data_IF_953795579055
#
_entry.id   IF_953795579055
#
_cell.length_a   1.000
_cell.length_b   1.000
_cell.length_c   1.000
_cell.angle_alpha   90.00
_cell.angle_beta   90.00
_cell.angle_gamma   90.00
#
_symmetry.space_group_name_H-M   'P 1'
#
loop_
_entity.id
_entity.type
_entity.pdbx_description
1 polymer ?
#
# COMPACT_ATOMS: atom_id res chain seq x y z
N UNK A 1 -27.12 23.74 4.11
CA UNK A 1 -25.86 22.98 3.99
C UNK A 1 -26.62 21.55 3.26
N UNK A 2 -26.46 21.61 1.86
CA UNK A 2 -26.97 20.20 1.64
C UNK A 2 -26.99 18.66 1.98
N UNK A 3 -27.87 18.27 2.36
CA UNK A 3 -27.84 16.57 3.20
C UNK A 3 -26.24 16.03 2.28
N UNK A 4 -25.99 15.92 1.21
CA UNK A 4 -25.20 15.24 0.77
C UNK A 4 -23.78 15.75 1.32
N UNK A 5 -23.37 17.41 1.27
CA UNK A 5 -22.37 17.15 1.89
C UNK A 5 -22.06 17.41 3.04
N UNK A 6 -23.29 17.03 4.16
CA UNK A 6 -23.19 16.71 5.55
C UNK A 6 -22.81 15.47 5.68
N UNK A 7 -23.30 14.11 4.81
CA UNK A 7 -23.19 13.03 4.27
C UNK A 7 -21.29 12.84 3.98
N UNK A 8 -21.31 13.60 3.42
CA UNK A 8 -19.79 13.46 2.49
C UNK A 8 -18.76 14.06 3.73
N UNK A 9 -18.82 14.90 4.55
CA UNK A 9 -18.59 14.95 5.79
C UNK A 9 -17.66 13.85 6.73
N UNK A 10 -19.09 13.14 7.36
CA UNK A 10 -19.35 12.40 8.10
C UNK A 10 -18.17 11.13 7.36
N UNK A 11 -18.25 10.87 6.37
CA UNK A 11 -17.96 9.75 5.62
C UNK A 11 -16.11 9.99 5.58
N UNK A 12 -15.73 11.32 5.22
CA UNK A 12 -14.37 12.10 5.28
C UNK A 12 -14.04 11.63 6.56
N UNK A 13 -14.78 11.96 7.82
CA UNK A 13 -14.03 11.60 9.22
C UNK A 13 -13.61 9.68 9.49
N UNK A 14 -13.85 9.06 8.94
CA UNK A 14 -13.98 7.74 8.63
C UNK A 14 -13.19 7.28 7.19
N UNK A 15 -12.33 8.09 6.93
CA UNK A 15 -11.33 8.37 6.10
C UNK A 15 -9.50 8.03 6.48
N UNK A 16 -8.68 7.75 5.97
CA UNK A 16 -7.16 7.38 6.75
C UNK A 16 -6.68 9.21 6.72
N UNK A 17 -7.52 10.35 5.96
CA UNK A 17 -7.04 11.44 5.53
C UNK A 17 -5.54 11.93 5.50
N UNK A 18 -4.97 10.85 4.57
CA UNK A 18 -3.68 10.80 4.40
C UNK A 18 -3.78 11.50 3.32
N UNK A 19 -4.69 11.75 2.32
CA UNK A 19 -4.43 12.32 0.64
C UNK A 19 -3.84 11.84 0.23
N UNK A 20 -3.82 9.96 -0.14
CA UNK A 20 -2.38 9.59 -1.19
C UNK A 20 -2.30 9.66 -2.29
N UNK A 21 -3.01 11.13 -2.65
CA UNK A 21 -3.04 11.35 -4.18
C UNK A 21 -3.67 10.04 -5.42
N UNK A 22 -4.42 9.43 -4.60
CA UNK A 22 -5.06 8.49 -5.38
C UNK A 22 -4.13 6.72 -5.68
N UNK A 23 -2.67 7.40 -4.99
CA UNK A 23 -1.94 5.53 -5.57
C UNK A 23 -2.36 5.00 -4.48
N UNK A 24 -2.71 4.92 -3.67
CA UNK A 24 -3.41 3.54 -3.06
C UNK A 24 -4.49 3.26 -3.30
N UNK A 25 -5.11 3.29 -4.69
CA UNK A 25 -6.33 2.63 -5.42
C UNK A 25 -7.48 2.77 -5.57
N UNK A 26 -7.52 4.01 -4.58
CA UNK A 26 -8.87 4.90 -4.94
C UNK A 26 -9.08 5.63 -6.30
N UNK A 27 -7.93 6.04 -6.60
CA UNK A 27 -7.94 6.89 -7.91
C UNK A 27 -8.58 8.39 -7.76
N UNK A 28 -8.68 8.51 -6.15
CA UNK A 28 -8.96 9.98 -5.74
C UNK A 28 -7.68 10.83 -5.26
N UNK A 29 -7.47 12.48 -5.88
CA UNK A 29 -6.31 12.76 -4.76
C UNK A 29 -6.44 13.40 -3.74
N UNK A 30 -7.48 13.28 -3.39
CA UNK A 30 -7.53 13.69 -1.75
C UNK A 30 -8.85 12.49 -1.29
N UNK A 31 -8.51 12.68 0.10
CA UNK A 31 -10.15 11.50 1.08
C UNK A 31 -11.13 12.53 0.97
N UNK A 32 -11.10 13.63 0.75
CA UNK A 32 -12.07 14.59 0.09
C UNK A 32 -13.11 14.30 -1.09
N UNK A 33 -12.45 14.16 -2.32
CA UNK A 33 -12.64 13.76 -3.14
C UNK A 33 -13.65 11.82 -3.49
N UNK A 34 -12.82 11.51 -2.61
CA UNK A 34 -12.84 9.73 -2.49
C UNK A 34 -14.25 9.87 -1.48
N UNK A 35 -14.32 10.08 -0.78
CA UNK A 35 -15.72 10.51 0.22
C UNK A 35 -16.93 11.07 -0.68
N UNK A 36 -16.72 12.03 -1.40
CA UNK A 36 -17.71 12.73 -2.45
C UNK A 36 -17.97 11.65 -3.63
N UNK A 37 -17.21 11.25 -3.86
CA UNK A 37 -17.46 9.80 -4.99
C UNK A 37 -18.21 9.01 -4.62
N UNK A 38 -18.01 8.40 -2.84
CA UNK A 38 -18.75 7.17 -2.37
C UNK A 38 -20.38 8.01 -1.96
N UNK A 39 -20.69 9.39 -1.72
CA UNK A 39 -22.26 9.58 -1.22
C UNK A 39 -22.52 9.82 -2.70
N UNK A 40 -21.75 9.77 -4.00
CA UNK A 40 -22.41 10.09 -5.18
C UNK A 40 -22.60 8.47 -6.09
N UNK A 41 -22.45 7.42 -5.06
CA UNK A 41 -22.81 5.83 -5.58
C UNK A 41 -21.94 5.10 -5.40
N UNK A 42 -20.47 5.70 -5.37
CA UNK A 42 -19.08 4.62 -5.64
C UNK A 42 -19.49 3.67 -4.41
N UNK A 43 -18.35 2.08 -4.44
CA UNK A 43 -18.46 1.41 -3.11
C UNK A 43 -18.34 2.10 -1.98
N UNK A 44 -18.78 1.45 -0.78
CA UNK A 44 -17.92 2.50 0.46
C UNK A 44 -16.98 1.63 0.74
N UNK A 45 -16.23 0.83 0.20
CA UNK A 45 -15.07 0.00 0.36
C UNK A 45 -14.08 0.54 -1.07
N UNK A 46 -14.19 1.55 -1.50
CA UNK A 46 -13.52 2.48 -2.18
C UNK A 46 -12.09 2.77 -2.15
N UNK A 47 -12.25 3.08 -1.04
CA UNK A 47 -10.77 3.20 -0.22
C UNK A 47 -9.52 1.93 0.04
N UNK A 48 -8.94 1.63 -0.45
CA UNK A 48 -8.33 0.23 -0.07
C UNK A 48 -7.58 0.28 1.65
N UNK A 49 -7.31 1.20 2.18
CA UNK A 49 -6.50 2.03 3.54
C UNK A 49 -7.34 2.09 4.54
N UNK A 50 -9.12 1.08 4.26
CA UNK A 50 -9.90 1.66 4.98
C UNK A 50 -9.79 0.28 5.64
N UNK A 51 -10.11 0.11 7.28
CA UNK A 51 -10.48 -1.06 7.27
C UNK A 51 -11.91 -1.60 7.49
N UNK A 52 -12.15 -2.68 7.75
CA UNK A 52 -13.70 -3.48 7.93
C UNK A 52 -14.87 -2.82 8.88
N UNK A 53 -14.38 -2.22 9.93
CA UNK A 53 -15.27 -1.46 11.00
C UNK A 53 -15.22 -0.10 9.67
N UNK A 54 -14.24 0.72 9.50
CA UNK A 54 -14.66 1.95 9.04
C UNK A 54 -15.59 1.77 7.71
N UNK A 55 -15.30 0.80 6.99
CA UNK A 55 -16.40 0.21 5.79
C UNK A 55 -17.39 0.01 6.33
N UNK A 56 -18.06 -0.60 7.32
CA UNK A 56 -19.17 -1.00 7.90
C UNK A 56 -20.08 0.16 8.17
N UNK A 57 -18.93 1.26 8.78
CA UNK A 57 -19.63 2.72 9.31
C UNK A 57 -20.27 3.59 8.03
N UNK A 58 -19.46 3.63 6.87
CA UNK A 58 -20.04 4.42 5.65
C UNK A 58 -20.71 3.93 5.26
N UNK A 59 -21.31 2.14 5.03
CA UNK A 59 -22.67 1.68 4.63
C UNK A 59 -23.53 1.96 5.31
N UNK A 60 -23.36 1.75 6.99
CA UNK A 60 -24.27 2.38 7.55
C UNK A 60 -24.49 3.85 7.93
N UNK A 61 -23.90 4.76 7.52
CA UNK A 61 -23.86 6.14 6.82
C UNK A 61 -24.70 6.42 5.75
N UNK A 62 -24.31 5.46 4.52
CA UNK A 62 -25.22 5.75 3.45
C UNK A 62 -26.53 4.74 3.62
N UNK A 63 -27.16 4.13 4.74
CA UNK A 63 -27.94 3.09 4.40
C UNK A 63 -27.76 2.00 3.49
N UNK A 64 -26.70 1.82 3.05
CA UNK A 64 -26.81 0.48 2.11
C UNK A 64 -25.86 -0.48 2.98
N UNK A 65 -26.48 -2.00 1.88
CA UNK A 65 -25.77 -3.64 2.63
C UNK A 65 -24.25 -3.19 2.82
N UNK A 66 -23.68 -3.62 4.02
CA UNK A 66 -22.20 -3.80 4.52
C UNK A 66 -21.07 -4.70 3.39
N UNK A 67 -20.33 -3.88 2.60
CA UNK A 67 -19.20 -4.92 1.53
C UNK A 67 -18.33 -5.21 2.37
N UNK A 68 -18.00 -6.34 2.17
CA UNK A 68 -16.87 -7.57 2.58
C UNK A 68 -15.56 -7.17 1.96
N UNK A 69 -14.58 -6.82 2.88
CA UNK A 69 -13.64 -6.21 2.79
C UNK A 69 -12.48 -7.29 3.05
N UNK A 70 -11.55 -7.43 2.32
CA UNK A 70 -9.86 -8.37 2.63
C UNK A 70 -9.13 -7.55 2.75
N UNK A 71 -8.68 -8.19 4.36
CA UNK A 71 -7.97 -7.35 5.15
C UNK A 71 -6.59 -8.06 4.87
N UNK A 72 -5.91 -7.02 4.22
CA UNK A 72 -4.47 -7.56 3.49
C UNK A 72 -3.58 -6.93 3.50
N UNK A 73 -2.51 -7.62 3.77
CA UNK A 73 -1.10 -6.36 3.91
C UNK A 73 -0.02 -6.91 2.84
N UNK A 74 0.84 -5.67 2.46
CA UNK A 74 1.94 -5.85 1.47
C UNK A 74 3.19 -6.91 2.45
N UNK A 75 3.51 -7.86 1.37
CA UNK A 75 4.25 -8.97 1.57
C UNK A 75 5.52 -8.87 0.86
N UNK A 76 6.53 -8.70 1.36
CA UNK A 76 7.77 -8.58 0.67
C UNK A 76 8.24 -10.09 -0.17
N UNK A 77 8.27 -10.37 -1.20
CA UNK A 77 8.57 -12.08 -1.88
C UNK A 77 10.41 -11.95 -1.75
N UNK A 78 11.32 -11.44 -0.76
CA UNK A 78 12.92 -11.45 -0.76
C UNK A 78 13.34 -11.87 0.45
N UNK A 79 14.33 -12.76 0.42
CA UNK A 79 14.92 -13.50 1.51
C UNK A 79 16.10 -12.45 1.80
N UNK A 80 16.70 -11.53 0.87
CA UNK A 80 17.74 -10.65 1.51
C UNK A 80 18.96 -11.11 1.04
N UNK A 81 19.52 -11.79 0.75
CA UNK A 81 21.20 -11.86 1.15
C UNK A 81 21.70 -11.86 -0.10
N UNK A 82 21.37 -12.01 -1.37
CA UNK A 82 22.06 -12.20 -2.57
C UNK A 82 21.63 -11.18 -3.78
N UNK A 83 20.95 -10.53 -3.21
CA UNK A 83 20.89 -9.59 -4.18
C UNK A 83 21.99 -7.90 -4.74
N UNK A 84 22.61 -8.45 -3.67
CA UNK A 84 23.62 -6.94 -4.01
C UNK A 84 23.84 -6.16 -3.38
N UNK A 85 23.14 -5.28 -2.74
CA UNK A 85 22.40 -4.12 -2.12
C UNK A 85 23.36 -3.24 -1.97
N UNK A 86 24.08 -3.70 -1.17
CA UNK A 86 25.64 -2.37 -0.92
C UNK A 86 25.94 -1.79 -2.01
N UNK A 87 26.00 -2.23 -3.56
CA UNK A 87 26.50 -1.66 -4.68
C UNK A 87 24.94 -0.28 -5.00
N UNK A 88 24.21 -0.80 -4.66
CA UNK A 88 23.06 -0.07 -4.90
C UNK A 88 22.75 1.28 -4.07
N UNK A 89 23.98 1.52 -2.65
CA UNK A 89 23.88 2.64 -1.85
C UNK A 89 23.92 3.66 -2.30
N UNK A 90 23.31 4.62 -1.87
CA UNK A 90 23.02 6.12 -2.27
C UNK A 90 22.55 6.40 -3.61
N UNK A 91 22.16 5.45 -4.50
CA UNK A 91 21.35 5.41 -5.45
C UNK A 91 19.77 6.26 -5.33
N UNK A 92 19.21 7.21 -6.29
CA UNK A 92 18.37 8.17 -6.05
C UNK A 92 17.00 7.17 -6.01
N UNK A 93 16.80 6.40 -6.94
CA UNK A 93 15.43 5.58 -6.61
C UNK A 93 15.76 3.49 -6.52
N UNK A 94 15.33 2.84 -6.74
CA UNK A 94 14.84 1.32 -7.26
C UNK A 94 15.04 1.39 -8.56
N UNK A 95 14.38 2.35 -9.36
CA UNK A 95 14.03 2.40 -11.19
C UNK A 95 15.90 2.55 -11.45
N UNK A 96 16.29 3.51 -10.68
CA UNK A 96 17.26 3.83 -11.67
C UNK A 96 18.91 2.63 -11.51
N UNK A 97 18.17 1.93 -9.66
CA UNK A 97 19.10 0.97 -9.94
C UNK A 97 19.02 -0.31 -10.94
N UNK A 98 17.69 -0.47 -11.23
CA UNK A 98 17.28 -1.58 -12.17
C UNK A 98 17.64 -1.21 -13.08
N UNK A 99 17.76 0.10 -13.88
CA UNK A 99 18.33 0.31 -15.13
C UNK A 99 19.82 0.38 -15.26
N UNK A 100 20.94 0.47 -13.85
CA UNK A 100 22.66 -0.17 -13.88
C UNK A 100 22.36 -1.58 -14.25
N UNK A 101 21.23 -2.25 -13.89
CA UNK A 101 21.37 -4.18 -13.89
C UNK A 101 21.97 -4.16 -13.57
N UNK A 102 22.55 -5.74 -12.92
CA UNK A 102 22.81 -6.28 -11.94
C UNK A 102 24.44 -7.09 -12.42
N UNK A 103 25.17 -7.58 -12.05
CA UNK A 103 26.53 -8.53 -12.07
C UNK A 103 26.59 -9.68 -12.10
N UNK A 104 27.27 -10.42 -12.56
CA UNK A 104 27.30 -11.75 -12.48
C UNK A 104 27.46 -12.70 -10.98
N UNK A 105 26.60 -13.49 -10.50
CA UNK A 105 26.09 -13.45 -8.93
C UNK A 105 25.49 -13.09 -8.08
N UNK A 106 24.48 -11.64 -8.28
CA UNK A 106 23.96 -11.15 -7.92
C UNK A 106 22.33 -11.38 -8.32
N UNK A 107 21.45 -11.50 -7.24
CA UNK A 107 19.93 -12.16 -7.77
C UNK A 107 19.69 -11.13 -8.26
N UNK A 108 19.23 -10.89 -9.76
CA UNK A 108 18.31 -10.14 -10.42
C UNK A 108 16.84 -9.76 -10.07
N UNK A 109 16.27 -10.73 -9.04
CA UNK A 109 14.95 -10.66 -8.83
C UNK A 109 14.85 -10.67 -7.45
N UNK A 110 15.92 -10.17 -6.71
CA UNK A 110 15.87 -9.52 -5.30
C UNK A 110 15.37 -7.99 -5.27
N UNK A 111 15.42 -7.48 -3.89
CA UNK A 111 14.99 -6.55 -3.70
C UNK A 111 16.40 -5.74 -3.66
N UNK A 112 16.52 -4.24 -4.22
CA UNK A 112 17.71 -4.08 -4.13
C UNK A 112 18.18 -2.96 -2.71
N UNK A 113 17.37 -2.75 -1.69
CA UNK A 113 17.51 -2.26 -0.72
C UNK A 113 17.45 -0.55 -0.68
N UNK A 114 16.75 -0.04 -1.51
CA UNK A 114 17.04 1.49 -1.60
C UNK A 114 15.67 2.70 -0.85
N UNK A 115 14.89 1.31 -0.59
CA UNK A 115 13.72 2.08 -0.29
C UNK A 115 12.51 3.07 -1.10
N UNK A 116 12.61 3.05 -2.22
CA UNK A 116 11.84 3.74 -3.03
C UNK A 116 10.30 3.48 -2.43
N UNK A 117 9.77 2.16 -2.35
CA UNK A 117 8.69 1.79 -1.07
C UNK A 117 8.62 2.34 -0.39
N UNK A 118 9.64 2.81 0.77
CA UNK A 118 8.99 3.57 2.08
C UNK A 118 8.69 5.07 1.99
N UNK A 119 9.25 5.30 1.00
CA UNK A 119 9.10 7.00 0.41
C UNK A 119 7.79 7.15 0.18
N UNK A 120 7.28 6.34 -0.97
CA UNK A 120 5.48 5.91 -1.39
C UNK A 120 4.72 5.79 0.31
N UNK A 121 5.30 4.81 1.15
CA UNK A 121 4.20 4.49 2.33
C UNK A 121 3.56 5.46 3.07
N UNK A 122 2.72 5.97 2.87
CA UNK A 122 2.20 7.10 4.09
C UNK A 122 1.84 6.79 5.36
N UNK A 123 1.77 5.49 5.79
CA UNK A 123 1.38 4.53 7.03
C UNK A 123 2.57 4.56 7.96
N UNK A 124 3.81 4.95 7.45
CA UNK A 124 4.72 4.42 8.14
C UNK A 124 4.90 3.51 8.62
N UNK A 125 4.61 2.49 7.54
CA UNK A 125 4.47 0.92 7.55
C UNK A 125 5.73 -0.02 6.91
N UNK A 126 6.85 0.60 6.92
CA UNK A 126 8.01 0.11 6.10
C UNK A 126 9.01 0.67 6.27
N UNK A 127 10.09 -0.27 6.99
CA UNK A 127 11.49 0.55 7.21
C UNK A 127 12.71 -0.50 6.50
N UNK A 128 13.64 -0.22 6.53
CA UNK A 128 15.28 -1.02 6.22
C UNK A 128 15.49 -1.25 7.62
N UNK A 129 16.19 -2.54 7.83
CA UNK A 129 16.58 -3.45 8.84
C UNK A 129 18.03 -4.24 7.83
N UNK A 130 19.02 -3.90 8.38
CA UNK A 130 20.53 -4.25 7.49
C UNK A 130 20.28 -4.52 5.91
N UNK A 131 19.54 -3.42 5.26
CA UNK A 131 19.32 -3.02 3.60
C UNK A 131 18.28 -4.39 3.55
N UNK A 132 17.66 -4.55 4.53
CA UNK A 132 16.36 -5.51 3.99
C UNK A 132 14.98 -4.90 4.31
N UNK A 133 14.07 -5.15 3.48
CA UNK A 133 12.98 -3.99 4.27
C UNK A 133 11.94 -4.86 4.46
N UNK A 134 11.35 -4.28 5.77
CA UNK A 134 10.52 -5.05 6.60
C UNK A 134 9.46 -4.12 6.40
N UNK A 135 8.27 -5.21 6.52
CA UNK A 135 6.84 -4.52 6.59
C UNK A 135 6.30 -5.00 7.96
N UNK A 136 5.95 -3.71 8.46
CA UNK A 136 5.09 -3.66 9.61
C UNK A 136 3.08 -4.05 9.62
N UNK A 137 2.88 -5.14 9.64
CA UNK A 137 1.78 -6.08 9.36
C UNK A 137 0.68 -5.14 9.95
N UNK A 138 0.79 -4.80 11.26
CA UNK A 138 -0.27 -3.91 12.30
C UNK A 138 -0.17 -2.52 11.94
N UNK A 139 0.79 -1.57 11.19
CA UNK A 139 0.62 -0.61 10.16
C UNK A 139 0.08 -0.91 8.95
N UNK A 140 0.38 -1.83 8.27
CA UNK A 140 0.30 -1.40 6.95
C UNK A 140 -1.24 -1.79 6.44
N UNK A 141 -2.01 -0.76 5.73
CA UNK A 141 -3.39 -0.82 5.19
C UNK A 141 -3.98 -1.26 3.93
N UNK A 142 -3.16 -2.37 3.89
CA UNK A 142 -3.10 -2.73 1.96
C UNK A 142 -3.39 -1.76 1.01
N UNK A 143 -2.54 -0.80 1.53
CA UNK A 143 -3.33 0.47 0.40
C UNK A 143 -2.67 0.00 -1.13
N UNK A 144 -1.57 -0.69 -1.32
CA UNK A 144 -0.85 -1.30 -2.60
C UNK A 144 0.41 -0.22 -3.43
N UNK A 145 0.02 1.09 -2.71
CA UNK A 145 0.89 2.23 -3.11
C UNK A 145 2.47 1.62 -3.65
N UNK A 146 2.89 0.68 -2.44
CA UNK A 146 4.23 -0.23 -2.75
C UNK A 146 4.43 -0.79 -3.95
N UNK A 147 3.23 -1.67 -4.22
CA UNK A 147 3.21 -2.48 -4.92
C UNK A 147 3.60 -1.74 -6.50
N UNK A 148 3.10 -0.53 -6.97
CA UNK A 148 2.97 0.19 -7.92
C UNK A 148 4.59 1.18 -8.63
N UNK A 149 5.15 1.12 -7.47
CA UNK A 149 6.44 1.55 -7.28
C UNK A 149 7.80 0.51 -7.48
N UNK A 150 7.45 -0.79 -6.68
CA UNK A 150 8.17 -1.98 -6.85
C UNK A 150 8.75 -2.03 -8.51
N UNK A 151 9.91 -1.82 -8.95
CA UNK A 151 10.12 -2.12 -10.55
C UNK A 151 10.73 -3.78 -10.56
N UNK A 152 10.69 -4.16 -9.39
CA UNK A 152 11.14 -5.88 -9.31
C UNK A 152 9.69 -6.18 -9.13
N UNK A 153 8.97 -6.02 -8.91
CA UNK A 153 7.78 -6.14 -8.86
C UNK A 153 7.46 -7.73 -7.86
N UNK A 154 8.13 -7.57 -6.56
CA UNK A 154 8.33 -8.26 -5.19
C UNK A 154 8.17 -8.25 -4.36
N UNK A 155 6.69 -7.34 -4.42
CA UNK A 155 5.33 -6.81 -3.28
C UNK A 155 4.41 -7.53 -3.59
N UNK A 156 3.52 -8.13 -3.07
CA UNK A 156 2.46 -9.15 -3.22
C UNK A 156 1.69 -8.53 -1.57
N UNK A 157 0.18 -8.67 -1.75
CA UNK A 157 -0.99 -8.71 -1.37
C UNK A 157 -1.11 -10.06 -0.55
N UNK A 158 -0.91 -10.40 0.96
CA UNK A 158 -1.49 -11.56 1.37
C UNK A 158 -2.44 -11.12 2.47
N UNK A 159 -3.27 -12.25 2.90
CA UNK A 159 -4.38 -12.12 4.10
C UNK A 159 -3.45 -11.99 5.54
N UNK A 160 -3.64 -10.76 5.86
CA UNK A 160 -3.00 -10.22 7.15
C UNK A 160 -3.05 -11.60 8.18
N UNK A 161 -3.69 -12.31 8.17
CA UNK A 161 -3.35 -13.62 8.81
C UNK A 161 -2.59 -14.54 8.56
N UNK A 162 -1.97 -14.61 7.41
CA UNK A 162 -1.19 -15.48 6.67
C UNK A 162 -0.01 -15.40 7.27
N UNK A 163 -0.04 -16.97 7.77
CA UNK A 163 1.40 -17.49 8.16
C UNK A 163 2.65 -18.30 7.35
N UNK A 164 1.78 -18.74 6.25
CA UNK A 164 2.65 -19.66 5.88
C UNK A 164 2.69 -18.64 3.80
N UNK A 165 4.64 -18.47 3.88
CA UNK A 165 4.48 -17.99 2.70
C UNK A 165 6.04 -18.15 2.45
N UNK A 166 5.98 -17.94 0.34
CA UNK A 166 7.48 -18.18 0.05
C UNK A 166 8.24 -16.70 0.12
N UNK A 167 9.16 -16.77 0.83
CA UNK A 167 9.70 -15.23 0.50
C UNK A 167 10.94 -14.95 -0.34
N UNK A 168 10.51 -15.59 -1.59
CA UNK A 168 11.26 -15.88 -3.05
C UNK A 168 10.63 -15.23 -3.94
N UNK A 169 10.96 -15.08 -4.89
CA UNK A 169 10.64 -15.05 -5.82
C UNK A 169 11.38 -15.40 -7.48
N UNK A 170 12.39 -15.68 -7.46
CA UNK A 170 12.96 -16.42 -8.43
C UNK A 170 12.64 -18.12 -8.85
#
# INVERSE_FOLDING_TARGET
>A
MSKVKETALRILSLLPGVDCGGFGGCGYPTCEACAQAIVEGKSAALCPACDSDAVRSISEELGREPVEVCDQVAFLKCAGDAAGKKRFHGMESCQKAKECGFLDGECQWGCMGIGSCIERCKFDAMHLEDDQLVIDRDKCTGCMACIDICPQHIIEMIPREATNFIPCSS
#
